data_IF_058173622437
#
_entry.id   IF_058173622437
#
_cell.length_a   1.000
_cell.length_b   1.000
_cell.length_c   1.000
_cell.angle_alpha   90.00
_cell.angle_beta   90.00
_cell.angle_gamma   90.00
#
_symmetry.space_group_name_H-M   'P 1'
#
loop_
_entity.id
_entity.type
_entity.pdbx_description
1 polymer ?
#
# COMPACT_ATOMS: atom_id res chain seq x y z
N UNK A 1 17.39 18.61 -6.15
CA UNK A 1 16.10 18.03 -6.01
C UNK A 1 16.62 16.76 -4.96
N UNK A 2 15.62 16.98 -3.48
CA UNK A 2 15.56 16.04 -2.60
C UNK A 2 14.38 14.84 -3.13
N UNK A 3 14.75 13.48 -2.46
CA UNK A 3 13.93 12.41 -2.89
C UNK A 3 13.45 12.51 -1.55
N UNK A 4 11.67 12.50 -1.24
CA UNK A 4 10.96 12.11 -0.35
C UNK A 4 10.21 10.94 -0.63
N UNK A 5 10.21 9.90 0.10
CA UNK A 5 9.17 8.59 0.51
C UNK A 5 8.19 9.01 1.42
N UNK A 6 6.94 8.81 1.07
CA UNK A 6 5.63 8.87 1.72
C UNK A 6 4.71 7.72 1.71
N UNK A 7 5.14 7.24 3.25
CA UNK A 7 4.20 6.09 3.39
C UNK A 7 3.29 6.11 4.08
N UNK A 8 1.94 5.28 3.39
CA UNK A 8 0.31 5.29 3.82
C UNK A 8 0.52 4.39 4.58
N UNK A 9 0.07 4.25 5.90
CA UNK A 9 -0.15 3.18 6.83
C UNK A 9 -1.67 3.14 7.72
N UNK A 10 -2.93 3.75 6.77
CA UNK A 10 -4.21 4.17 7.27
C UNK A 10 -4.95 2.77 7.44
N UNK A 11 -4.74 1.29 6.80
CA UNK A 11 -5.48 0.21 6.32
C UNK A 11 -5.37 -0.23 7.66
N UNK A 12 -6.62 -1.19 8.09
CA UNK A 12 -7.02 -2.10 8.89
C UNK A 12 -6.01 -3.78 8.46
N UNK A 13 -6.41 -4.17 7.22
CA UNK A 13 -6.13 -5.49 6.64
C UNK A 13 -7.05 -6.55 7.16
N UNK A 14 -8.09 -6.63 7.43
CA UNK A 14 -9.17 -7.27 8.51
C UNK A 14 -9.74 -8.47 7.85
N UNK A 15 -8.89 -8.86 6.38
CA UNK A 15 -9.01 -10.55 6.00
C UNK A 15 -8.06 -10.76 6.70
N UNK A 16 -7.14 -10.64 7.09
CA UNK A 16 -5.72 -11.48 8.21
C UNK A 16 -5.91 -11.75 9.45
N UNK A 17 -7.55 -11.41 9.63
CA UNK A 17 -7.78 -11.99 11.09
C UNK A 17 -7.35 -13.36 11.62
N UNK A 18 -7.03 -13.90 12.62
CA UNK A 18 -6.70 -13.48 13.92
C UNK A 18 -5.23 -12.56 13.64
N UNK A 19 -4.50 -12.05 12.61
CA UNK A 19 -3.17 -11.80 12.93
C UNK A 19 -3.33 -10.30 12.59
N UNK A 20 -4.14 -10.10 11.70
CA UNK A 20 -4.37 -8.23 12.09
C UNK A 20 -5.52 -7.65 12.71
N UNK A 21 -5.46 -6.85 13.68
CA UNK A 21 -7.18 -6.58 14.42
C UNK A 21 -7.41 -4.99 13.92
N UNK A 22 -7.93 -3.95 14.61
CA UNK A 22 -8.20 -2.69 14.55
C UNK A 22 -7.05 -2.25 15.59
N UNK A 23 -6.86 -2.88 16.26
CA UNK A 23 -5.57 -2.24 17.60
C UNK A 23 -4.09 -2.80 16.81
N UNK A 24 -3.97 -3.49 16.13
CA UNK A 24 -2.71 -4.05 15.68
C UNK A 24 -3.40 -4.26 13.91
N UNK A 25 -2.87 -3.41 13.08
CA UNK A 25 -3.43 -3.57 11.25
C UNK A 25 -1.96 -4.06 10.61
N UNK A 26 -2.38 -5.23 9.95
CA UNK A 26 -1.96 -5.67 9.06
C UNK A 26 -0.36 -5.43 8.69
N UNK A 27 -0.32 -3.94 8.38
CA UNK A 27 1.07 -3.33 8.03
C UNK A 27 2.51 -3.48 9.10
N UNK A 28 1.83 -3.42 10.37
CA UNK A 28 2.17 -3.29 11.68
C UNK A 28 3.10 -5.45 11.68
N UNK A 29 2.78 -6.16 11.21
CA UNK A 29 2.73 -7.98 11.59
C UNK A 29 3.89 -8.34 10.39
N UNK A 30 4.62 -9.48 10.98
CA UNK A 30 5.42 -10.24 10.78
C UNK A 30 4.69 -11.15 9.51
N UNK A 31 4.02 -10.71 8.93
CA UNK A 31 2.89 -12.10 7.56
C UNK A 31 4.19 -12.87 7.31
N UNK A 32 5.18 -12.88 6.85
CA UNK A 32 5.90 -13.52 6.31
C UNK A 32 6.95 -14.08 7.03
N UNK A 33 6.86 -14.15 8.26
CA UNK A 33 7.70 -14.65 9.31
C UNK A 33 9.14 -14.50 9.17
N UNK A 34 9.74 -13.46 8.81
CA UNK A 34 11.05 -12.80 8.56
C UNK A 34 11.34 -12.16 8.77
N UNK A 35 11.00 -12.18 10.46
CA UNK A 35 11.64 -11.04 11.26
C UNK A 35 11.05 -9.47 11.32
N UNK A 36 10.27 -9.33 9.98
CA UNK A 36 10.21 -7.74 9.86
C UNK A 36 8.61 -7.48 9.74
N UNK A 37 8.43 -6.81 9.97
CA UNK A 37 6.33 -6.27 9.90
C UNK A 37 6.95 -5.49 7.97
N UNK A 38 5.11 -5.78 7.69
CA UNK A 38 5.58 -4.88 6.63
C UNK A 38 5.84 -3.33 6.05
N UNK A 39 5.49 -2.92 7.38
CA UNK A 39 5.77 -1.34 6.96
C UNK A 39 7.65 -1.14 7.27
N UNK A 40 8.29 -1.93 8.28
CA UNK A 40 9.90 -2.15 8.02
C UNK A 40 10.05 -2.39 6.88
N UNK A 41 9.37 -3.58 6.17
CA UNK A 41 9.92 -4.24 4.53
C UNK A 41 9.65 -3.08 4.16
N UNK A 42 8.45 -2.25 4.18
CA UNK A 42 8.61 -1.03 2.87
C UNK A 42 9.64 0.12 3.14
N UNK A 43 9.79 0.23 4.47
CA UNK A 43 10.88 1.19 4.58
C UNK A 43 11.97 0.94 3.95
N UNK A 44 12.91 -0.21 3.98
CA UNK A 44 13.88 -1.09 3.54
C UNK A 44 13.93 -1.18 2.41
N UNK A 45 13.11 -1.45 1.67
CA UNK A 45 12.83 -1.99 -0.07
C UNK A 45 13.44 0.13 -0.51
N UNK A 46 13.44 0.99 -0.08
CA UNK A 46 13.98 2.62 -0.42
C UNK A 46 15.23 3.16 0.12
N UNK A 47 15.78 2.17 1.04
CA UNK A 47 17.11 2.56 1.78
C UNK A 47 17.86 3.19 0.79
N UNK A 48 18.34 3.05 -0.29
CA UNK A 48 19.55 3.10 -1.11
C UNK A 48 18.78 4.25 -2.08
N UNK A 49 17.58 4.31 -2.19
CA UNK A 49 16.56 5.30 -2.51
C UNK A 49 16.81 6.71 -2.67
N UNK A 50 16.59 6.59 -1.04
CA UNK A 50 16.53 8.12 -0.24
C UNK A 50 16.58 8.19 1.38
N UNK A 51 18.03 8.99 2.22
CA UNK A 51 18.05 9.20 3.59
C UNK A 51 17.18 9.34 4.26
N UNK A 52 16.93 8.23 5.29
CA UNK A 52 16.12 8.38 6.23
C UNK A 52 15.31 9.25 6.77
N UNK A 53 15.97 10.55 6.66
CA UNK A 53 15.20 11.81 7.12
C UNK A 53 14.08 12.46 6.42
N UNK A 54 14.78 11.69 4.59
CA UNK A 54 13.31 11.80 3.81
C UNK A 54 12.54 11.09 4.01
N UNK A 55 12.18 10.16 4.93
CA UNK A 55 10.92 9.40 5.04
C UNK A 55 9.50 10.09 5.76
N UNK A 56 8.63 10.03 5.12
CA UNK A 56 7.25 10.71 6.04
C UNK A 56 6.37 9.34 6.16
N UNK A 57 5.60 8.85 7.29
CA UNK A 57 4.73 7.85 7.52
C UNK A 57 3.64 8.49 7.92
N UNK A 58 1.97 8.52 7.20
CA UNK A 58 1.02 9.14 7.41
C UNK A 58 0.04 7.91 7.85
N UNK A 59 -0.42 8.23 8.71
CA UNK A 59 -1.14 6.92 9.98
C UNK A 59 -1.95 7.48 10.77
N UNK A 60 -3.30 6.56 11.48
CA UNK A 60 -3.73 7.23 12.16
C UNK A 60 -3.65 7.67 13.42
N UNK A 61 -4.28 8.79 14.13
CA UNK A 61 -3.91 8.85 15.61
C UNK A 61 -3.15 7.73 16.64
N UNK A 62 -4.34 6.90 16.12
CA UNK A 62 -4.07 5.58 17.37
C UNK A 62 -2.64 4.80 16.86
N UNK A 63 -2.27 4.65 15.56
CA UNK A 63 -0.87 3.74 15.47
C UNK A 63 0.42 4.46 15.67
N UNK A 64 0.06 5.71 15.99
CA UNK A 64 1.36 6.83 15.98
C UNK A 64 2.86 6.04 16.97
N UNK A 65 2.12 5.43 18.07
CA UNK A 65 3.28 4.99 18.92
C UNK A 65 3.60 3.62 18.07
N UNK A 66 2.92 2.71 17.38
CA UNK A 66 3.53 1.70 16.63
C UNK A 66 4.69 2.08 15.86
N UNK A 67 4.01 2.97 14.60
CA UNK A 67 5.04 3.36 14.18
C UNK A 67 6.16 4.16 14.50
N UNK A 68 6.55 4.11 15.61
CA UNK A 68 7.83 5.38 16.33
C UNK A 68 8.41 3.85 16.83
N UNK A 69 7.79 2.82 17.52
CA UNK A 69 8.36 1.91 18.12
C UNK A 69 9.14 0.98 16.72
N UNK A 70 8.63 0.60 15.33
CA UNK A 70 8.80 0.42 14.77
C UNK A 70 9.90 0.47 13.74
N UNK A 71 9.65 2.00 13.39
CA UNK A 71 10.42 3.04 12.64
C UNK A 71 11.09 3.80 13.62
N UNK A 72 12.13 3.77 14.93
CA UNK A 72 12.56 4.60 15.72
C UNK A 72 13.24 5.77 14.52
N UNK A 73 14.05 5.20 13.43
CA UNK A 73 14.77 6.37 12.40
C UNK A 73 13.81 6.89 11.96
N UNK A 74 13.00 7.06 11.91
CA UNK A 74 12.12 8.24 10.73
C UNK A 74 11.95 9.37 11.89
N UNK A 75 11.92 10.28 11.91
CA UNK A 75 12.09 11.87 12.63
C UNK A 75 10.31 12.09 13.29
N UNK A 76 10.71 11.79 14.24
CA UNK A 76 8.89 11.79 15.07
C UNK A 76 8.19 13.09 14.24
N UNK A 77 8.41 14.32 13.60
CA UNK A 77 8.04 15.01 12.98
C UNK A 77 7.07 14.86 11.46
N UNK A 78 7.83 13.85 10.95
CA UNK A 78 7.72 13.01 9.96
C UNK A 78 6.49 11.87 10.15
N UNK A 79 6.14 11.44 11.35
CA UNK A 79 5.11 10.70 11.50
C UNK A 79 3.71 11.76 11.32
N UNK A 80 2.90 11.52 10.79
CA UNK A 80 1.89 12.54 10.19
C UNK A 80 0.90 11.89 10.61
N UNK A 81 -0.41 11.96 12.01
CA UNK A 81 -0.87 11.70 12.52
C UNK A 81 -2.33 12.15 11.83
N UNK A 82 -3.10 11.46 11.48
CA UNK A 82 -4.33 11.73 10.92
C UNK A 82 -5.71 11.49 11.99
N UNK A 83 -6.32 12.73 12.60
CA UNK A 83 -7.46 12.52 12.97
C UNK A 83 -8.70 11.52 13.08
N UNK A 84 -8.83 11.66 11.21
CA UNK A 84 -10.01 11.05 11.06
C UNK A 84 -9.49 10.01 9.63
N UNK A 85 -9.85 9.19 9.44
CA UNK A 85 -10.23 8.50 8.01
C UNK A 85 -10.62 9.23 6.80
N UNK A 86 -9.85 9.31 6.00
CA UNK A 86 -10.61 10.46 4.78
C UNK A 86 -9.84 9.39 3.35
N UNK A 87 -9.20 8.35 3.62
CA UNK A 87 -9.11 7.93 2.15
C UNK A 87 -7.83 8.35 1.39
N UNK A 88 -7.18 7.84 0.42
CA UNK A 88 -6.28 8.38 -0.09
C UNK A 88 -5.73 9.91 -0.39
N UNK A 89 -6.54 10.45 -1.04
CA UNK A 89 -6.55 11.88 -1.50
C UNK A 89 -5.90 12.91 -0.50
N UNK A 90 -7.05 12.76 0.81
CA UNK A 90 -6.67 13.84 1.94
C UNK A 90 -5.22 13.32 2.76
N UNK A 91 -5.19 11.88 2.56
CA UNK A 91 -3.94 11.30 3.33
C UNK A 91 -2.17 12.18 2.43
N UNK A 92 -2.35 12.17 1.26
CA UNK A 92 -1.42 12.41 0.29
C UNK A 92 -1.30 13.68 0.18
N UNK A 93 -2.66 14.82 0.33
CA UNK A 93 -2.57 15.99 0.27
C UNK A 93 -1.79 16.40 1.34
N UNK A 94 -1.98 16.21 2.61
CA UNK A 94 -1.67 16.20 3.81
C UNK A 94 -0.16 16.54 3.69
N UNK A 95 0.67 15.08 3.59
CA UNK A 95 1.65 15.08 3.39
C UNK A 95 2.77 15.70 2.53
N UNK A 96 1.55 15.49 1.28
CA UNK A 96 2.32 16.64 0.18
C UNK A 96 2.49 18.20 0.35
N UNK A 97 1.69 18.78 1.09
CA UNK A 97 1.38 20.02 1.51
C UNK A 97 2.74 20.52 2.41
N UNK A 98 3.13 19.61 3.63
CA UNK A 98 4.12 19.43 4.30
C UNK A 98 5.28 19.39 4.10
N UNK A 99 5.33 18.65 3.18
CA UNK A 99 6.75 18.26 2.80
C UNK A 99 7.19 19.67 1.45
N UNK A 100 6.07 20.17 0.77
CA UNK A 100 5.98 21.38 -0.29
C UNK A 100 6.62 22.31 0.63
N UNK A 101 5.89 22.22 1.66
CA UNK A 101 6.45 24.10 2.63
C UNK A 101 7.59 24.10 3.12
N UNK A 102 8.49 23.12 3.37
CA UNK A 102 10.10 22.79 4.03
C UNK A 102 10.41 22.89 2.70
N UNK A 103 10.31 21.83 1.80
CA UNK A 103 11.04 21.28 0.48
C UNK A 103 10.18 21.59 -0.70
N UNK A 104 10.54 22.74 -1.36
CA UNK A 104 9.76 23.05 -2.53
C UNK A 104 10.56 22.51 -3.78
N UNK A 105 11.31 22.38 -3.67
CA UNK A 105 11.90 21.23 -4.73
C UNK A 105 11.97 20.07 -4.41
N UNK A 106 10.95 19.46 -3.59
CA UNK A 106 10.84 17.93 -3.26
C UNK A 106 10.43 17.07 -4.61
N UNK A 107 10.48 15.94 -4.74
CA UNK A 107 10.47 14.75 -5.83
C UNK A 107 9.81 13.99 -4.62
N UNK A 108 8.54 13.53 -4.77
CA UNK A 108 7.77 12.22 -3.71
C UNK A 108 7.40 11.15 -4.27
N UNK A 109 7.79 9.91 -4.04
CA UNK A 109 7.31 8.64 -4.14
C UNK A 109 6.26 8.26 -3.02
N UNK A 110 4.89 8.59 -3.21
CA UNK A 110 4.03 7.89 -1.99
C UNK A 110 3.57 5.78 -2.78
N UNK A 111 3.66 5.47 -1.50
CA UNK A 111 3.86 4.13 -1.47
C UNK A 111 2.52 3.47 -0.32
N UNK A 112 1.87 2.42 -0.60
CA UNK A 112 0.83 1.92 0.76
C UNK A 112 2.27 1.26 1.35
N UNK A 113 2.25 1.16 3.07
CA UNK A 113 3.01 0.09 3.89
C UNK A 113 2.88 -1.33 3.47
N UNK A 114 1.79 -1.59 3.11
CA UNK A 114 1.41 -3.15 3.00
C UNK A 114 1.80 -4.29 1.99
N UNK A 115 2.05 -3.67 0.93
CA UNK A 115 2.02 -4.38 0.21
C UNK A 115 3.55 -4.94 -0.16
N UNK A 116 3.94 -6.55 -0.38
CA UNK A 116 5.45 -7.31 -0.65
C UNK A 116 5.41 -6.91 -2.29
N UNK A 117 6.81 -6.66 -2.02
CA UNK A 117 8.11 -6.87 -3.46
C UNK A 117 8.83 -7.82 -2.57
N UNK A 118 9.04 -8.72 -4.25
CA UNK A 118 10.41 -9.83 -3.95
C UNK A 118 11.83 -9.16 -4.46
N UNK A 119 12.00 -8.50 -5.75
CA UNK A 119 13.27 -8.11 -6.31
C UNK A 119 12.90 -6.91 -6.10
N UNK A 120 13.73 -6.32 -4.83
CA UNK A 120 14.03 -5.30 -4.08
C UNK A 120 14.64 -4.44 -4.92
N UNK A 121 16.24 -5.09 -5.85
CA UNK A 121 16.78 -4.59 -6.84
C UNK A 121 16.21 -3.70 -8.21
N UNK A 122 15.21 -4.67 -9.04
CA UNK A 122 14.48 -4.07 -9.95
C UNK A 122 13.44 -3.09 -9.51
N UNK A 123 13.16 -3.33 -8.24
CA UNK A 123 12.06 -2.33 -7.66
C UNK A 123 13.03 -1.13 -7.52
N UNK A 124 13.30 -1.19 -6.58
CA UNK A 124 14.69 0.35 -7.13
C UNK A 124 15.42 0.89 -8.55
N UNK A 125 15.53 0.15 -9.26
CA UNK A 125 15.38 0.72 -10.53
C UNK A 125 14.50 1.10 -11.12
N UNK A 126 12.89 0.63 -11.39
CA UNK A 126 11.66 1.48 -11.72
C UNK A 126 11.44 2.31 -10.68
N UNK A 127 12.06 2.73 -9.52
CA UNK A 127 11.90 4.08 -8.97
C UNK A 127 12.97 5.12 -9.10
N UNK A 128 14.22 4.49 -9.61
CA UNK A 128 14.85 5.88 -10.08
C UNK A 128 14.15 5.67 -11.40
N UNK A 129 13.95 5.35 -12.61
CA UNK A 129 13.30 5.80 -13.57
C UNK A 129 12.04 6.77 -13.45
N UNK A 130 11.46 6.36 -12.68
CA UNK A 130 10.16 7.77 -12.31
C UNK A 130 10.40 8.51 -11.78
N UNK A 131 11.67 8.96 -10.83
CA UNK A 131 12.26 9.82 -10.45
C UNK A 131 12.80 10.75 -11.15
N UNK A 132 13.27 10.38 -12.60
CA UNK A 132 13.99 10.74 -13.34
C UNK A 132 13.15 11.59 -14.07
N UNK A 133 12.53 10.71 -14.55
CA UNK A 133 10.75 11.18 -15.54
C UNK A 133 9.95 12.81 -14.69
N UNK A 134 10.12 12.62 -13.39
CA UNK A 134 9.45 13.65 -12.76
C UNK A 134 10.37 14.79 -12.25
N UNK A 135 11.58 14.37 -12.07
CA UNK A 135 12.13 15.73 -11.67
C UNK A 135 12.43 17.17 -11.95
N UNK A 136 11.82 17.18 -13.57
CA UNK A 136 12.41 18.31 -14.10
C UNK A 136 10.73 18.23 -14.98
N UNK A 137 9.62 17.97 -14.56
CA UNK A 137 8.77 17.48 -15.64
C UNK A 137 7.10 17.71 -14.58
N UNK A 138 5.78 18.22 -15.54
CA UNK A 138 4.70 18.08 -14.72
C UNK A 138 4.11 16.30 -14.36
N UNK A 139 4.89 15.55 -14.96
CA UNK A 139 4.78 14.36 -14.93
C UNK A 139 4.04 13.90 -13.80
N UNK A 140 2.77 12.95 -13.86
CA UNK A 140 2.84 11.92 -13.06
C UNK A 140 2.94 10.41 -13.22
N UNK A 141 4.04 9.56 -12.45
CA UNK A 141 4.35 8.69 -12.95
C UNK A 141 3.85 7.61 -11.27
N UNK A 142 3.02 6.78 -12.48
CA UNK A 142 2.74 5.45 -11.40
C UNK A 142 3.45 3.85 -12.15
N UNK A 143 3.51 2.98 -10.89
CA UNK A 143 3.74 1.81 -11.57
C UNK A 143 3.05 0.78 -11.45
N UNK A 144 2.95 -0.04 -12.85
CA UNK A 144 1.66 -0.87 -13.17
C UNK A 144 2.48 -2.73 -13.53
N UNK A 145 1.63 -3.28 -12.69
CA UNK A 145 2.36 -4.73 -12.63
C UNK A 145 1.38 -5.27 -13.95
N UNK A 146 2.03 -6.20 -14.25
CA UNK A 146 1.44 -6.99 -15.49
C UNK A 146 0.28 -7.37 -15.00
N UNK A 147 -0.90 -8.20 -15.25
CA UNK A 147 -1.98 -8.69 -14.57
C UNK A 147 -1.85 -10.45 -15.21
N UNK A 148 -1.60 -11.09 -14.13
CA UNK A 148 -1.41 -12.60 -14.09
C UNK A 148 -3.11 -13.21 -14.05
N UNK A 149 -4.03 -12.71 -13.77
CA UNK A 149 -5.14 -13.25 -13.55
C UNK A 149 -6.04 -12.01 -13.75
N UNK A 150 -7.55 -12.26 -14.13
CA UNK A 150 -8.76 -11.28 -13.85
C UNK A 150 -9.16 -10.43 -12.20
N UNK A 151 -8.16 -10.32 -11.76
CA UNK A 151 -8.41 -9.53 -10.28
C UNK A 151 -9.46 -8.73 -10.42
N UNK A 152 -10.49 -8.37 -9.36
CA UNK A 152 -11.50 -7.82 -9.25
C UNK A 152 -11.62 -6.28 -7.98
N UNK A 153 -10.48 -6.99 -7.49
CA UNK A 153 -9.89 -6.00 -6.22
C UNK A 153 -9.34 -5.08 -6.67
N UNK A 154 -8.35 -4.93 -7.84
CA UNK A 154 -7.34 -3.60 -8.00
C UNK A 154 -8.02 -2.92 -8.74
N UNK A 155 -7.44 -1.40 -9.30
CA UNK A 155 -7.14 -0.98 -10.30
C UNK A 155 -6.61 -1.27 -11.34
N UNK A 156 -7.36 -0.88 -12.54
CA UNK A 156 -6.22 -1.11 -13.68
C UNK A 156 -6.09 0.30 -14.28
N UNK A 157 -4.68 0.04 -15.03
CA UNK A 157 -4.41 1.01 -15.66
C UNK A 157 -4.00 0.65 -17.37
N UNK A 158 -4.83 1.58 -18.08
CA UNK A 158 -4.56 1.02 -19.54
C UNK A 158 -3.62 2.40 -20.05
N UNK A 159 -2.37 1.34 -20.75
CA UNK A 159 -1.38 2.29 -21.35
C UNK A 159 -1.48 2.72 -22.44
N UNK A 160 -1.55 3.63 -23.19
CA UNK A 160 -1.79 4.34 -24.72
C UNK A 160 -0.19 4.61 -25.36
N UNK A 161 0.00 4.03 -26.38
CA UNK A 161 1.03 3.57 -26.89
C UNK A 161 1.95 2.63 -27.52
N UNK A 162 3.27 3.45 -27.71
CA UNK A 162 4.74 2.55 -27.19
C UNK A 162 4.99 3.23 -26.35
N UNK A 163 5.90 2.68 -25.35
CA UNK A 163 6.74 2.86 -24.38
C UNK A 163 7.76 4.35 -24.97
N UNK A 164 8.39 4.75 -24.29
CA UNK A 164 9.55 5.52 -24.08
C UNK A 164 10.40 4.77 -24.32
N UNK A 165 11.74 5.71 -24.31
CA UNK A 165 13.50 4.90 -24.75
C UNK A 165 13.21 4.05 -23.26
N UNK A 166 12.80 4.44 -22.03
CA UNK A 166 12.78 4.31 -20.70
C UNK A 166 11.72 3.25 -20.22
N UNK A 167 10.79 2.68 -21.14
CA UNK A 167 9.61 1.62 -20.92
C UNK A 167 8.54 2.64 -20.10
N UNK A 168 8.39 3.74 -20.26
CA UNK A 168 7.42 4.65 -19.74
C UNK A 168 6.00 4.87 -20.76
N UNK A 169 4.96 4.70 -20.61
CA UNK A 169 3.81 4.44 -21.42
C UNK A 169 2.78 5.75 -20.82
N UNK A 170 2.49 6.62 -21.86
CA UNK A 170 1.13 7.36 -21.58
C UNK A 170 -0.18 6.36 -20.78
N UNK A 171 -0.65 7.20 -19.93
CA UNK A 171 -1.73 6.68 -19.34
C UNK A 171 -3.22 7.27 -20.47
N UNK A 172 -3.93 5.77 -20.70
CA UNK A 172 -4.97 6.55 -21.71
C UNK A 172 -5.86 6.49 -20.53
N UNK A 173 -6.30 5.95 -19.21
CA UNK A 173 -7.49 5.29 -18.71
C UNK A 173 -6.95 4.81 -17.12
N UNK A 174 -7.73 4.88 -16.13
CA UNK A 174 -7.60 4.44 -14.75
C UNK A 174 -8.91 4.12 -14.88
N UNK A 175 -9.22 2.43 -14.51
CA UNK A 175 -10.20 1.97 -14.20
C UNK A 175 -10.19 0.84 -12.86
N UNK A 176 -11.14 1.29 -12.02
CA UNK A 176 -11.32 0.84 -10.35
C UNK A 176 -12.12 -0.29 -10.44
N UNK A 177 -11.48 -1.34 -9.77
CA UNK A 177 -12.12 -2.63 -9.16
C UNK A 177 -13.41 -3.00 -10.12
N UNK A 178 -12.75 -3.48 -11.71
CA UNK A 178 -13.89 -4.28 -12.57
C UNK A 178 -14.88 -5.13 -12.15
N UNK A 179 -15.83 -5.45 -12.83
CA UNK A 179 -16.38 -7.04 -12.62
C UNK A 179 -15.57 -7.97 -13.47
N UNK A 180 -15.71 -9.24 -13.80
CA UNK A 180 -14.65 -10.22 -13.35
C UNK A 180 -14.90 -10.03 -15.24
N UNK A 181 -15.98 -10.16 -16.30
CA UNK A 181 -15.94 -10.15 -17.56
C UNK A 181 -15.05 -8.83 -17.85
N UNK A 182 -15.19 -7.44 -17.38
CA UNK A 182 -14.51 -6.59 -17.88
C UNK A 182 -12.54 -7.21 -17.82
N UNK A 183 -12.96 -7.53 -16.18
CA UNK A 183 -10.97 -8.07 -15.87
C UNK A 183 -10.42 -8.83 -16.49
N UNK A 184 -11.31 -9.98 -17.50
CA UNK A 184 -10.50 -10.30 -18.55
C UNK A 184 -10.62 -9.75 -19.92
N UNK A 185 -11.14 -9.09 -20.24
CA UNK A 185 -10.92 -8.36 -21.48
C UNK A 185 -10.02 -7.44 -21.08
N UNK A 186 -9.56 -6.63 -20.13
CA UNK A 186 -8.28 -6.50 -20.13
C UNK A 186 -7.24 -7.36 -20.26
N UNK A 187 -7.18 -8.61 -19.45
CA UNK A 187 -6.20 -9.49 -19.79
C UNK A 187 -5.78 -9.58 -21.02
N UNK A 188 -7.07 -9.71 -21.45
CA UNK A 188 -6.74 -10.16 -23.51
C UNK A 188 -6.36 -9.46 -23.69
N UNK A 189 -6.60 -7.67 -23.74
CA UNK A 189 -5.95 -6.63 -24.65
C UNK A 189 -4.49 -6.35 -24.35
N UNK A 190 -3.72 -6.94 -23.36
CA UNK A 190 -2.39 -6.66 -23.02
C UNK A 190 -1.47 -5.47 -22.89
N UNK A 191 -2.40 -4.91 -22.84
CA UNK A 191 -2.10 -2.83 -22.54
C UNK A 191 -2.26 -2.50 -21.03
N UNK A 192 -3.46 -3.73 -20.36
CA UNK A 192 -3.62 -2.79 -18.88
C UNK A 192 -2.42 -3.62 -17.65
N UNK A 193 -2.44 -2.46 -16.53
CA UNK A 193 -2.23 -2.92 -15.94
C UNK A 193 -2.44 -2.72 -14.34
N UNK A 194 -2.11 -3.47 -13.47
CA UNK A 194 -2.73 -3.57 -11.81
C UNK A 194 -1.65 -2.36 -11.49
N UNK A 195 -2.75 -1.48 -10.90
CA UNK A 195 -2.47 -0.07 -10.06
C UNK A 195 -1.72 -0.88 -8.68
N UNK A 196 -0.55 -0.44 -8.75
CA UNK A 196 0.54 -0.76 -7.22
C UNK A 196 -0.08 0.12 -5.89
N UNK A 197 -0.59 1.22 -6.79
CA UNK A 197 -0.88 2.25 -5.88
C UNK A 197 0.84 3.42 -5.26
N UNK A 198 1.59 3.07 -6.08
CA UNK A 198 2.89 3.58 -5.69
C UNK A 198 2.58 4.60 -7.28
N UNK A 199 2.90 6.19 -6.67
CA UNK A 199 2.66 7.14 -7.00
C UNK A 199 4.09 7.86 -7.22
N UNK A 200 4.56 8.55 -7.86
CA UNK A 200 5.85 9.18 -8.27
C UNK A 200 5.69 10.82 -8.95
N UNK A 201 5.64 12.07 -8.33
CA UNK A 201 5.89 13.38 -9.09
C UNK A 201 6.65 14.41 -8.11
N UNK A 202 6.68 15.65 -8.86
CA UNK A 202 7.33 16.85 -7.95
C UNK A 202 6.12 17.06 -7.00
N UNK A 203 6.60 17.92 -5.80
CA UNK A 203 5.67 18.74 -5.36
C UNK A 203 4.43 19.74 -5.61
N UNK A 204 5.33 20.59 -6.53
CA UNK A 204 4.57 21.68 -6.97
C UNK A 204 3.41 20.67 -7.79
N UNK A 205 3.54 19.67 -8.31
CA UNK A 205 2.92 19.01 -9.69
C UNK A 205 1.42 18.31 -8.40
N UNK A 206 1.82 17.67 -7.93
CA UNK A 206 0.56 16.87 -7.20
C UNK A 206 -0.20 18.23 -6.53
N UNK A 207 0.51 18.90 -6.05
CA UNK A 207 -0.26 20.46 -5.30
C UNK A 207 -0.84 20.71 -6.06
N UNK A 208 -0.53 21.43 -7.36
CA UNK A 208 -1.05 21.99 -8.27
C UNK A 208 -2.40 21.22 -9.02
N UNK A 209 -2.37 19.74 -9.44
CA UNK A 209 -3.61 18.25 -9.58
C UNK A 209 -4.64 18.53 -8.66
N UNK A 210 -4.09 18.17 -7.54
CA UNK A 210 -4.75 18.33 -6.05
C UNK A 210 -5.93 19.75 -6.45
N UNK A 211 -5.22 21.03 -6.21
CA UNK A 211 -6.08 22.63 -6.64
C UNK A 211 -6.82 22.09 -7.79
N UNK A 212 -6.21 21.25 -9.08
CA UNK A 212 -7.24 21.48 -9.84
C UNK A 212 -8.01 20.60 -9.98
N UNK A 213 -7.97 19.26 -9.42
CA UNK A 213 -9.31 18.37 -9.84
C UNK A 213 -9.84 17.69 -8.36
N UNK A 214 -9.06 18.41 -7.33
CA UNK A 214 -10.03 18.24 -5.78
C UNK A 214 -9.96 19.21 -4.66
N UNK A 215 -10.37 20.70 -5.53
CA UNK A 215 -10.36 22.08 -4.72
C UNK A 215 -10.84 21.80 -3.39
N UNK A 216 -11.71 21.00 -3.10
CA UNK A 216 -12.40 21.13 -1.93
C UNK A 216 -11.13 20.68 -0.56
N UNK A 217 -10.56 19.45 -1.35
CA UNK A 217 -9.22 19.07 -0.09
C UNK A 217 -8.07 19.92 -0.29
N UNK A 218 -8.08 20.56 -1.57
CA UNK A 218 -6.66 21.75 -1.85
C UNK A 218 -6.97 23.02 -0.80
N UNK A 219 -8.50 23.14 -0.73
CA UNK A 219 -8.93 24.38 -0.23
C UNK A 219 -8.66 24.45 1.79
N UNK A 220 -9.01 23.09 2.44
CA UNK A 220 -8.92 22.71 3.51
C UNK A 220 -7.50 22.80 3.72
N UNK A 221 -6.21 22.07 2.91
CA UNK A 221 -4.58 22.41 3.37
C UNK A 221 -4.16 23.82 2.94
N UNK A 222 -4.53 24.70 2.08
CA UNK A 222 -4.38 25.21 2.02
C UNK A 222 -4.57 26.05 3.27
N UNK A 223 -5.77 26.40 3.87
CA UNK A 223 -6.09 26.48 5.21
C UNK A 223 -5.16 26.57 6.33
N UNK A 224 -5.00 25.30 6.01
CA UNK A 224 -4.01 24.30 7.33
C UNK A 224 -2.52 24.65 6.89
N UNK A 225 -1.86 25.26 6.47
CA UNK A 225 -0.81 25.12 5.56
C UNK A 225 -0.25 26.44 6.89
N UNK A 226 -0.02 27.66 6.76
CA UNK A 226 -0.25 28.55 7.47
C UNK A 226 0.14 28.11 9.43
N UNK A 227 -0.39 26.81 9.62
CA UNK A 227 -0.17 25.87 10.68
C UNK A 227 0.79 25.14 10.83
N UNK A 228 1.17 24.52 9.79
CA UNK A 228 2.02 23.21 9.65
C UNK A 228 3.81 24.01 10.18
N UNK A 229 4.25 22.56 10.95
CA UNK A 229 5.23 22.77 12.20
C UNK A 229 5.21 24.15 12.51
N UNK A 230 3.62 24.68 13.36
CA UNK A 230 3.72 25.10 14.68
C UNK A 230 2.95 24.54 15.64
N UNK A 231 2.95 25.33 16.87
CA UNK A 231 2.08 24.26 18.03
C UNK A 231 0.98 24.52 17.56
N UNK A 232 0.17 25.16 16.64
CA UNK A 232 -1.10 25.24 16.61
C UNK A 232 -1.62 23.97 15.05
N UNK A 233 -0.34 22.99 14.95
CA UNK A 233 -0.72 22.65 13.79
C UNK A 233 -1.68 21.19 14.07
N UNK A 234 -1.62 20.38 15.32
CA UNK A 234 -2.22 19.37 15.57
C UNK A 234 -4.02 20.00 16.10
N UNK A 235 -4.16 21.03 16.49
CA UNK A 235 -5.74 21.73 16.99
C UNK A 235 -6.34 21.77 15.31
N UNK A 236 -5.40 22.62 14.60
CA UNK A 236 -5.66 22.86 13.23
C UNK A 236 -6.28 21.62 12.53
N UNK A 237 -5.43 20.88 12.74
CA UNK A 237 -5.51 19.37 11.66
C UNK A 237 -7.03 18.48 12.14
N UNK A 238 -7.11 18.88 13.46
CA UNK A 238 -8.78 18.22 14.05
C UNK A 238 -9.54 18.82 13.59
N UNK A 239 -9.56 20.19 13.73
CA UNK A 239 -10.28 20.90 12.96
C UNK A 239 -10.55 21.21 11.20
N UNK A 240 -9.88 21.04 10.70
CA UNK A 240 -10.04 20.98 9.24
C UNK A 240 -10.16 19.23 8.78
N UNK A 241 -9.28 18.92 9.16
CA UNK A 241 -8.93 17.35 7.61
C UNK A 241 -10.14 16.96 8.17
N UNK A 242 -10.82 16.62 9.13
CA UNK A 242 -12.48 15.84 8.88
C UNK A 242 -13.09 16.79 7.93
N UNK A 243 -13.20 17.94 7.79
CA UNK A 243 -14.03 18.04 6.63
C UNK A 243 -13.47 18.15 5.72
N UNK A 244 -12.41 17.29 5.23
CA UNK A 244 -12.29 16.99 3.33
C UNK A 244 -12.86 15.87 2.95
N UNK A 245 -13.03 15.94 1.79
CA UNK A 245 -14.21 15.10 1.00
C UNK A 245 -13.26 13.87 1.47
N UNK A 246 -14.03 12.48 1.47
CA UNK A 246 -13.49 11.11 1.56
C UNK A 246 -13.41 10.73 0.56
N UNK A 247 -12.24 10.78 -0.25
CA UNK A 247 -12.00 10.02 -1.40
C UNK A 247 -10.58 9.70 -1.69
N UNK A 248 -10.94 8.55 -2.64
CA UNK A 248 -9.17 8.22 -2.81
C UNK A 248 -8.73 8.57 -3.84
N UNK A 249 -7.49 9.32 -4.19
CA UNK A 249 -6.20 9.90 -5.05
C UNK A 249 -6.35 9.22 -6.49
N UNK A 250 -7.37 8.14 -6.64
CA UNK A 250 -7.11 7.76 -7.90
C UNK A 250 -8.66 8.23 -8.86
N UNK A 251 -9.40 8.32 -8.09
CA UNK A 251 -10.93 9.19 -7.81
C UNK A 251 -10.78 10.80 -8.52
N UNK A 252 -10.07 11.23 -6.93
CA UNK A 252 -9.78 12.82 -7.14
C UNK A 252 -8.97 13.70 -7.97
N UNK A 253 -7.85 12.43 -8.81
CA UNK A 253 -7.07 13.13 -9.26
C UNK A 253 -6.42 12.08 -10.63
N UNK A 254 -6.20 10.77 -10.32
CA UNK A 254 -6.00 10.44 -11.27
C UNK A 254 -6.45 9.70 -12.13
N UNK A 255 -7.73 9.38 -12.33
CA UNK A 255 -8.80 9.27 -13.55
C UNK A 255 -8.99 10.52 -14.63
N UNK A 256 -8.65 12.06 -13.67
CA UNK A 256 -8.91 12.93 -14.61
C UNK A 256 -7.83 13.83 -14.77
N UNK A 257 -6.43 13.61 -14.22
CA UNK A 257 -5.15 14.31 -14.76
C UNK A 257 -4.50 13.89 -16.09
N UNK A 258 -4.06 14.82 -16.87
CA UNK A 258 -3.61 14.27 -18.38
C UNK A 258 -2.44 13.81 -18.75
N UNK A 259 -1.49 14.31 -17.60
CA UNK A 259 0.01 13.91 -17.87
C UNK A 259 0.20 13.05 -17.04
N UNK A 260 -0.20 11.74 -17.32
CA UNK A 260 -0.04 10.51 -16.15
C UNK A 260 0.56 9.71 -17.41
N UNK A 261 1.57 8.95 -16.58
CA UNK A 261 2.69 7.76 -17.36
C UNK A 261 2.53 7.05 -16.13
N UNK A 262 2.72 5.23 -16.75
CA UNK A 262 3.02 4.07 -16.38
C UNK A 262 3.97 3.58 -16.69
N UNK A 263 5.03 3.04 -15.49
CA UNK A 263 5.84 2.28 -15.59
C UNK A 263 5.65 1.16 -15.72
N UNK A 264 5.39 -0.11 -16.63
CA UNK A 264 5.70 -1.16 -16.36
C UNK A 264 6.81 -1.73 -15.30
N UNK A 265 6.27 -2.72 -14.33
CA UNK A 265 7.11 -3.34 -13.87
C UNK A 265 6.67 -4.64 -13.29
N UNK A 266 7.78 -5.43 -13.21
CA UNK A 266 7.92 -7.04 -12.76
C UNK A 266 9.14 -7.12 -11.78
N UNK A 267 8.51 -6.91 -10.39
CA UNK A 267 9.43 -7.07 -9.27
C UNK A 267 8.58 -7.91 -8.45
N UNK A 268 8.03 -8.94 -8.22
CA UNK A 268 7.14 -9.86 -8.02
C UNK A 268 6.23 -9.46 -6.89
N UNK A 269 5.41 -7.81 -7.35
CA UNK A 269 4.18 -6.83 -6.49
C UNK A 269 3.02 -8.12 -5.56
N UNK A 270 2.82 -8.04 -4.65
CA UNK A 270 1.17 -8.69 -4.02
C UNK A 270 0.94 -7.45 -3.06
N UNK A 271 -0.24 -6.84 -3.18
CA UNK A 271 -1.27 -6.30 -1.95
C UNK A 271 -1.37 -7.50 -0.79
N UNK A 272 -0.99 -8.72 -0.94
CA UNK A 272 -0.91 -9.04 0.26
C UNK A 272 -2.63 -9.32 0.79
N UNK A 273 -3.44 -9.16 0.27
CA UNK A 273 -4.94 -8.86 0.46
C UNK A 273 -5.63 -10.13 0.92
N UNK A 274 -4.73 -11.49 0.80
CA UNK A 274 -5.67 -12.20 1.53
C UNK A 274 -4.90 -13.57 1.59
N UNK A 275 -5.30 -14.48 2.65
CA UNK A 275 -4.75 -15.96 3.13
C UNK A 275 -4.09 -16.70 1.58
N UNK A 276 -5.00 -16.76 0.73
CA UNK A 276 -4.73 -17.36 -0.34
C UNK A 276 -3.18 -16.60 -1.42
N UNK A 277 -3.48 -15.50 -0.84
CA UNK A 277 -2.31 -14.85 -1.73
C UNK A 277 -0.92 -14.81 -1.27
N UNK A 278 -0.97 -14.97 0.36
CA UNK A 278 0.14 -14.90 1.05
C UNK A 278 0.17 -16.77 0.72
N UNK A 279 -0.22 -17.98 0.74
CA UNK A 279 0.31 -19.28 0.26
C UNK A 279 0.70 -19.05 -0.75
N UNK A 280 0.36 -18.54 -2.14
CA UNK A 280 1.25 -18.26 -3.16
C UNK A 280 2.42 -17.93 -3.28
N UNK A 281 2.64 -16.88 -1.96
CA UNK A 281 4.24 -15.97 -2.02
C UNK A 281 5.44 -17.01 -1.13
N UNK A 282 4.38 -17.71 0.11
CA UNK A 282 5.23 -18.78 0.94
C UNK A 282 5.99 -19.81 -0.08
N UNK A 283 6.91 -20.24 0.69
CA UNK A 283 7.73 -21.77 0.50
C UNK A 283 6.25 -22.87 0.73
N UNK A 284 6.70 -23.35 -0.54
CA UNK A 284 5.07 -25.06 -0.01
C UNK A 284 5.98 -26.27 -0.36
N UNK A 285 5.22 -27.13 0.60
CA UNK A 285 6.06 -28.08 0.85
C UNK A 285 4.94 -28.63 -0.85
N UNK A 286 5.68 -30.50 -1.13
CA UNK A 286 5.10 -31.23 -2.34
C UNK A 286 3.45 -30.97 -2.48
N UNK A 287 2.48 -30.88 -1.65
CA UNK A 287 1.09 -31.02 -0.98
C UNK A 287 0.31 -29.79 -1.43
N UNK A 288 1.61 -28.74 -1.70
CA UNK A 288 0.80 -27.18 -1.31
C UNK A 288 0.76 -26.52 -0.80
N UNK A 289 1.31 -26.68 1.07
CA UNK A 289 1.02 -26.25 2.21
C UNK A 289 1.70 -25.50 2.63
N UNK A 290 1.57 -23.90 3.14
CA UNK A 290 2.40 -22.73 3.56
C UNK A 290 2.33 -23.22 5.06
N UNK A 291 3.81 -22.72 5.07
CA UNK A 291 3.36 -22.16 7.03
C UNK A 291 3.97 -20.94 7.04
N UNK A 292 3.71 -20.29 8.71
CA UNK A 292 5.03 -19.51 8.85
C UNK A 292 4.66 -19.64 10.70
N UNK A 293 5.98 -19.53 11.40
CA UNK A 293 5.57 -19.31 12.61
C UNK A 293 6.17 -20.93 13.13
N UNK A 294 5.38 -21.21 14.56
CA UNK A 294 6.05 -22.15 15.16
C UNK A 294 6.09 -23.73 14.98
N UNK A 295 6.01 -24.73 15.50
CA UNK A 295 6.16 -26.09 14.93
C UNK A 295 4.86 -26.62 14.68
N UNK A 296 4.78 -26.51 12.97
CA UNK A 296 3.62 -27.25 12.62
C UNK A 296 3.94 -28.29 11.83
N UNK A 297 3.17 -29.54 12.09
CA UNK A 297 3.09 -31.49 11.45
C UNK A 297 2.07 -31.18 11.02
N UNK A 298 1.82 -31.24 9.77
CA UNK A 298 0.88 -31.97 8.97
C UNK A 298 1.06 -32.69 7.99
N UNK A 299 0.26 -33.79 8.26
CA UNK A 299 -0.62 -35.38 7.81
C UNK A 299 -1.76 -35.19 6.89
N UNK A 300 -1.16 -35.67 6.13
CA UNK A 300 -2.59 -36.01 5.02
C UNK A 300 -3.63 -34.35 4.67
N UNK A 301 -2.89 -33.51 4.79
CA UNK A 301 -3.12 -31.90 4.29
C UNK A 301 -2.60 -31.26 2.99
N UNK A 302 -3.39 -30.75 2.17
CA UNK A 302 -3.30 -30.40 1.07
C UNK A 302 -3.81 -28.81 0.80
N UNK A 303 -2.97 -27.91 0.40
CA UNK A 303 -3.20 -26.56 -0.03
C UNK A 303 -3.59 -25.75 0.87
N UNK A 304 -3.22 -25.91 2.23
CA UNK A 304 -3.37 -25.12 3.25
C UNK A 304 -2.91 -23.97 3.56
N UNK A 305 -3.16 -22.88 4.84
CA UNK A 305 -1.73 -22.40 4.94
C UNK A 305 -2.54 -22.08 6.47
N UNK A 306 -0.79 -22.16 7.25
CA UNK A 306 -1.21 -22.01 8.89
C UNK A 306 -0.13 -21.32 9.26
N UNK A 307 -0.67 -20.46 9.79
CA UNK A 307 -0.07 -19.03 10.48
C UNK A 307 -0.02 -19.42 12.14
N UNK A 308 0.96 -19.91 12.77
CA UNK A 308 0.89 -20.40 14.14
C UNK A 308 2.24 -19.14 14.89
N UNK A 309 2.09 -18.97 16.62
CA UNK A 309 2.93 -18.43 17.07
C UNK A 309 4.07 -19.15 17.92
N UNK A 310 4.95 -18.47 17.54
CA UNK A 310 6.66 -19.22 17.63
C UNK A 310 6.48 -20.05 18.59
N UNK A 311 5.75 -20.01 19.28
CA UNK A 311 6.14 -20.81 20.98
C UNK A 311 5.00 -22.14 20.67
N UNK A 312 4.01 -22.06 19.72
CA UNK A 312 3.39 -23.29 19.72
C UNK A 312 3.28 -24.63 18.56
N UNK A 313 2.96 -25.58 19.33
CA UNK A 313 2.71 -26.64 18.05
C UNK A 313 1.12 -26.89 17.91
N UNK A 314 1.12 -26.87 16.54
CA UNK A 314 -0.07 -27.30 15.99
C UNK A 314 0.19 -28.29 14.91
N UNK A 315 -0.74 -29.17 15.20
CA UNK A 315 -1.13 -30.61 14.21
C UNK A 315 -2.25 -30.71 14.07
N UNK A 316 -1.84 -31.25 12.21
CA UNK A 316 -3.30 -30.70 11.80
C UNK A 316 -3.35 -31.90 10.88
N UNK A 317 -4.68 -33.13 10.44
CA UNK A 317 -4.62 -34.03 10.13
C UNK A 317 -5.49 -33.87 9.06
N UNK A 318 -5.43 -34.48 7.63
CA UNK A 318 -6.76 -34.45 6.96
C UNK A 318 -7.58 -33.14 6.44
N UNK A 319 -6.37 -32.03 6.50
CA UNK A 319 -7.07 -30.61 6.21
C UNK A 319 -6.62 -30.42 4.22
N UNK A 320 -8.06 -29.96 3.72
CA UNK A 320 -7.81 -29.49 2.52
C UNK A 320 -8.01 -28.34 1.79
N UNK A 321 -7.11 -27.40 1.40
CA UNK A 321 -7.89 -25.83 1.22
C UNK A 321 -8.19 -24.93 2.45
N UNK A 322 -7.46 -25.42 3.41
CA UNK A 322 -7.54 -24.45 5.10
C UNK A 322 -6.77 -23.63 5.42
N UNK A 323 -7.35 -22.55 5.55
CA UNK A 323 -6.65 -21.68 6.55
C UNK A 323 -6.48 -22.04 7.95
N UNK A 324 -5.48 -21.84 8.79
CA UNK A 324 -5.82 -22.14 10.31
C UNK A 324 -4.74 -20.93 10.79
N UNK A 325 -5.54 -20.34 11.39
CA UNK A 325 -4.24 -19.08 11.89
C UNK A 325 -4.68 -18.74 13.94
N UNK A 326 -3.42 -18.46 14.19
CA UNK A 326 -3.67 -18.71 15.71
C UNK A 326 -3.18 -17.40 15.87
N UNK A 327 -2.72 -16.74 16.99
CA UNK A 327 -2.67 -15.01 17.27
C UNK A 327 -3.49 -14.58 18.81
N UNK A 328 -2.61 -13.82 19.71
CA UNK A 328 -3.52 -14.19 21.32
C UNK A 328 -4.46 -14.81 21.74
N UNK A 329 -4.64 -15.77 21.49
CA UNK A 329 -5.30 -17.01 22.22
C UNK A 329 -7.09 -16.63 21.02
N UNK A 330 -6.99 -16.70 19.70
CA UNK A 330 -7.87 -16.29 19.29
C UNK A 330 -7.38 -17.61 17.86
N UNK A 331 -8.24 -18.29 17.78
CA UNK A 331 -7.86 -19.53 16.70
C UNK A 331 -9.17 -19.27 15.15
N UNK A 332 -8.53 -19.10 14.15
CA UNK A 332 -9.58 -19.46 13.17
C UNK A 332 -8.94 -20.73 12.29
N UNK A 333 -10.24 -21.46 11.97
CA UNK A 333 -10.09 -22.12 10.94
C UNK A 333 -11.03 -21.98 10.04
N UNK A 334 -10.94 -21.74 8.70
CA UNK A 334 -12.01 -21.54 8.06
C UNK A 334 -11.04 -22.28 6.27
N UNK A 335 -12.13 -22.73 5.27
CA UNK A 335 -11.95 -22.82 3.98
C UNK A 335 -11.30 -21.70 3.07
N UNK A 336 -10.16 -21.99 2.76
CA UNK A 336 -9.43 -20.89 1.79
C UNK A 336 -10.55 -20.20 0.57
N UNK A 337 -11.48 -21.05 0.41
CA UNK A 337 -12.75 -20.34 -0.68
C UNK A 337 -13.83 -18.99 -0.03
N UNK A 338 -13.44 -19.30 1.44
CA UNK A 338 -14.12 -18.62 2.28
C UNK A 338 -13.63 -17.10 2.94
N UNK A 339 -12.32 -16.84 2.72
CA UNK A 339 -11.29 -16.04 3.26
C UNK A 339 -11.76 -14.41 2.84
N UNK A 340 -12.79 -14.10 1.93
CA UNK A 340 -13.50 -12.80 1.66
C UNK A 340 -14.65 -12.61 3.14
N UNK A 341 -14.98 -14.06 3.87
CA UNK A 341 -15.81 -13.64 4.84
C UNK A 341 -15.14 -13.45 6.17
N UNK A 342 -13.98 -13.76 6.54
CA UNK A 342 -13.55 -13.54 7.73
C UNK A 342 -13.40 -12.37 8.61
N UNK A 343 -13.87 -11.23 7.57
CA UNK A 343 -13.97 -10.03 8.46
C UNK A 343 -15.41 -10.19 9.13
N UNK A 344 -16.33 -10.99 8.66
CA UNK A 344 -17.94 -11.40 8.99
C UNK A 344 -17.56 -12.21 10.21
N UNK A 345 -17.28 -13.44 9.89
CA UNK A 345 -16.63 -14.69 11.16
C UNK A 345 -15.86 -13.81 12.51
N UNK A 346 -15.45 -12.59 12.07
CA UNK A 346 -14.56 -11.92 13.09
C UNK A 346 -15.81 -10.73 14.05
N UNK A 347 -16.53 -10.21 13.46
CA UNK A 347 -17.13 -9.65 14.21
C UNK A 347 -18.77 -10.24 14.44
N UNK A 348 -18.69 -11.62 14.25
CA UNK A 348 -19.47 -12.44 14.92
C UNK A 348 -20.74 -12.47 14.23
N UNK A 349 -20.80 -12.63 13.26
CA UNK A 349 -21.90 -12.14 11.67
C UNK A 349 -21.75 -13.74 10.80
#
# INVERSE_FOLDING_TARGET
MQNHIVIMAGGIGSRFWPMSTSEYPKQFIDVMGVGKSLIQLTVERFKDICPKENFWVVTSEKYVDIVKEQLPQIPAQHILAEPEARNTAPCIAYACWKIRKEFPLANIVVTPSDALVIDTAEFARCIAVALEKTADSQAIVTLGMKPTRPETGYGYIAAQGEADAKGICKVEAFKEKPDVETAKGYLAAGNYFWNAGIFVWNADTITNAIRRYAPQIAGVMDELEPALFTDKEAEELKRLFPTCEKISIDYAVMEKAEDIFVLPAEFGWSDLGSWGSLRTLLPQDEAGNAKVGGRVDMYNCRNCVVHAAEHRQVVLEGLEGYIVAEKDGRLLVCRLSEEQRIKDFAAGK
#
